data_IF_967143426866
#
_entry.id   IF_967143426866
#
_cell.length_a   1.000
_cell.length_b   1.000
_cell.length_c   1.000
_cell.angle_alpha   90.00
_cell.angle_beta   90.00
_cell.angle_gamma   90.00
#
_symmetry.space_group_name_H-M   'P 1'
#
loop_
_entity.id
_entity.type
_entity.pdbx_description
1 polymer ?
#
# COMPACT_ATOMS: atom_id res chain seq x y z
N UNK A 1 -14.49 53.02 -31.16
CA UNK A 1 -13.89 52.67 -30.18
C UNK A 1 -12.77 52.19 -29.87
N UNK A 2 -11.44 52.32 -29.27
CA UNK A 2 -10.07 51.96 -29.06
C UNK A 2 -10.46 51.14 -28.57
N UNK A 3 -10.54 49.64 -28.54
CA UNK A 3 -10.02 48.77 -27.47
C UNK A 3 -8.89 48.45 -27.43
N UNK A 4 -8.14 49.09 -26.26
CA UNK A 4 -6.78 49.23 -25.94
C UNK A 4 -6.34 47.99 -24.78
N UNK A 5 -6.30 47.15 -25.43
CA UNK A 5 -5.96 45.69 -24.63
C UNK A 5 -4.93 45.82 -23.40
N UNK A 6 -5.21 46.25 -22.95
CA UNK A 6 -4.31 46.32 -21.52
C UNK A 6 -3.19 45.16 -21.62
N UNK A 7 -2.00 46.14 -21.68
CA UNK A 7 -0.90 44.90 -21.66
C UNK A 7 -0.12 44.37 -20.55
N UNK A 8 -0.61 43.17 -20.18
CA UNK A 8 -0.09 42.46 -18.83
C UNK A 8 1.76 42.16 -18.52
N UNK A 9 1.72 43.08 -17.73
CA UNK A 9 3.18 43.44 -17.62
C UNK A 9 3.79 42.02 -16.63
N UNK A 10 4.71 41.60 -16.57
CA UNK A 10 5.45 40.69 -16.08
C UNK A 10 5.35 40.55 -15.03
N UNK A 11 5.62 42.31 -14.10
CA UNK A 11 5.35 42.62 -12.65
C UNK A 11 3.91 42.12 -12.26
N UNK A 12 2.95 42.46 -13.02
CA UNK A 12 1.67 42.37 -12.71
C UNK A 12 1.41 40.81 -12.43
N UNK A 13 1.89 40.11 -13.34
CA UNK A 13 1.32 38.54 -13.04
C UNK A 13 2.39 38.39 -11.96
N UNK A 14 3.78 38.85 -11.93
CA UNK A 14 4.34 38.19 -10.15
C UNK A 14 3.81 38.51 -9.05
N UNK A 15 3.14 39.49 -8.91
CA UNK A 15 2.15 40.06 -7.79
C UNK A 15 0.79 38.87 -7.88
N UNK A 16 0.00 38.83 -8.83
CA UNK A 16 -0.84 37.90 -8.65
C UNK A 16 -0.23 36.58 -8.43
N UNK A 17 1.11 36.11 -8.71
CA UNK A 17 1.15 34.81 -8.14
C UNK A 17 1.89 34.33 -6.50
N UNK A 18 2.01 35.58 -6.03
CA UNK A 18 2.32 35.83 -4.50
C UNK A 18 0.68 36.32 -4.02
N UNK A 19 0.01 36.15 -4.55
CA UNK A 19 -1.15 36.50 -3.69
C UNK A 19 -1.46 35.17 -2.70
N UNK A 20 -2.71 35.44 -1.54
CA UNK A 20 -2.76 34.52 -1.12
C UNK A 20 -3.52 33.31 -1.88
N UNK A 21 -4.02 33.53 -2.09
CA UNK A 21 -5.29 32.43 -3.08
C UNK A 21 -4.45 31.29 -4.01
N UNK A 22 -3.30 32.48 -4.88
CA UNK A 22 -2.05 31.74 -5.51
C UNK A 22 -1.71 30.81 -4.65
N UNK A 23 -1.20 31.48 -3.49
CA UNK A 23 -0.07 30.39 -2.41
C UNK A 23 -0.84 29.42 -1.73
N UNK A 24 -2.56 29.72 -1.37
CA UNK A 24 -3.14 28.58 -0.46
C UNK A 24 -3.69 27.52 -1.67
N UNK A 25 -3.76 27.88 -2.59
CA UNK A 25 -3.88 26.77 -3.83
C UNK A 25 -2.80 25.78 -4.36
N UNK A 26 -1.46 26.34 -3.76
CA UNK A 26 -0.22 25.82 -4.09
C UNK A 26 -0.08 24.88 -3.09
N UNK A 27 -0.10 25.78 -2.34
CA UNK A 27 -0.17 24.65 -0.72
C UNK A 27 -0.86 23.41 -0.32
N UNK A 28 -2.29 23.42 -1.22
CA UNK A 28 -2.91 22.09 -1.40
C UNK A 28 -2.61 21.50 -2.19
N UNK A 29 -2.43 21.66 -3.34
CA UNK A 29 -1.73 21.11 -4.29
C UNK A 29 -0.68 20.51 -4.04
N UNK A 30 0.19 20.85 -3.63
CA UNK A 30 1.46 20.77 -2.82
C UNK A 30 1.23 19.34 -1.41
N UNK A 31 0.65 19.66 -0.71
CA UNK A 31 0.26 18.64 0.20
C UNK A 31 -0.87 17.54 -0.63
N UNK A 32 -1.40 17.92 -1.33
CA UNK A 32 -2.48 16.62 -2.28
C UNK A 32 -1.15 15.80 -3.13
N UNK A 33 -0.09 16.33 -3.88
CA UNK A 33 0.89 15.40 -4.24
C UNK A 33 1.84 14.85 -3.31
N UNK A 34 2.25 15.11 -2.34
CA UNK A 34 3.09 14.67 -0.99
C UNK A 34 2.31 13.30 -0.55
N UNK A 35 1.10 13.29 -0.29
CA UNK A 35 0.28 12.84 0.13
C UNK A 35 0.06 11.60 -0.69
N UNK A 36 -0.70 11.37 -1.70
CA UNK A 36 -0.26 10.43 -3.08
C UNK A 36 0.87 9.79 -3.33
N UNK A 37 2.20 10.43 -2.84
CA UNK A 37 3.28 9.86 -3.53
C UNK A 37 3.49 9.15 -1.85
N UNK A 38 3.07 9.23 -0.79
CA UNK A 38 3.66 8.83 0.23
C UNK A 38 2.90 7.22 0.39
N UNK A 39 1.57 7.65 0.40
CA UNK A 39 0.84 6.33 0.33
C UNK A 39 1.40 5.36 -0.59
N UNK A 40 1.81 5.90 -2.23
CA UNK A 40 2.13 4.91 -3.28
C UNK A 40 3.27 4.40 -2.55
N UNK A 41 4.41 5.02 -1.83
CA UNK A 41 5.67 4.13 -1.06
C UNK A 41 5.77 3.82 0.17
N UNK A 42 4.41 3.74 0.86
CA UNK A 42 4.19 2.96 1.95
C UNK A 42 3.75 1.49 1.72
N UNK A 43 2.43 1.54 0.47
CA UNK A 43 2.08 0.18 -0.20
C UNK A 43 3.60 0.04 -0.87
N UNK A 44 4.13 0.16 -1.78
CA UNK A 44 5.30 0.09 -2.37
C UNK A 44 6.42 -0.92 -0.84
N UNK A 45 6.72 -0.13 -0.23
CA UNK A 45 7.79 -0.69 1.21
C UNK A 45 6.82 -1.50 2.02
N UNK A 46 5.26 -1.68 1.85
CA UNK A 46 5.25 -3.02 2.03
C UNK A 46 4.70 -4.24 1.43
N UNK A 47 4.65 -4.14 0.12
CA UNK A 47 5.15 -5.22 -0.81
C UNK A 47 6.61 -5.43 -0.80
N UNK A 48 7.74 -4.67 -0.60
CA UNK A 48 8.89 -5.10 -0.71
C UNK A 48 9.30 -6.30 0.75
N UNK A 49 8.44 -5.92 1.91
CA UNK A 49 8.45 -6.33 3.28
C UNK A 49 7.53 -7.40 3.44
N UNK A 50 6.58 -7.40 2.81
CA UNK A 50 5.91 -8.75 3.18
C UNK A 50 6.60 -9.69 2.15
N UNK A 51 7.34 -9.65 1.04
CA UNK A 51 8.08 -10.59 -0.02
C UNK A 51 6.64 -10.46 -1.06
N UNK A 52 7.36 -10.63 -2.42
CA UNK A 52 5.85 -10.56 -3.87
C UNK A 52 6.15 -12.48 -2.76
N UNK A 53 5.00 -12.83 -2.43
CA UNK A 53 4.33 -14.24 -2.53
C UNK A 53 4.48 -14.78 -3.86
N UNK A 54 5.21 -15.50 -4.18
CA UNK A 54 5.38 -15.98 -5.95
C UNK A 54 4.50 -17.12 -5.35
N UNK A 55 2.87 -16.88 -6.26
CA UNK A 55 1.85 -17.89 -6.76
C UNK A 55 2.11 -18.90 -6.89
N UNK A 56 2.20 -19.77 -5.99
CA UNK A 56 2.46 -21.53 -6.17
C UNK A 56 2.62 -21.65 -7.45
N UNK A 57 3.29 -22.65 -8.05
CA UNK A 57 2.81 -22.78 -9.84
C UNK A 57 1.76 -23.60 -9.56
N UNK A 58 0.95 -22.99 -10.72
CA UNK A 58 -0.16 -24.14 -11.19
C UNK A 58 -0.08 -25.01 -11.28
N UNK A 59 0.21 -26.36 -11.01
CA UNK A 59 0.25 -27.74 -11.51
C UNK A 59 -0.36 -28.09 -12.30
N UNK A 60 0.02 -27.85 -13.83
CA UNK A 60 -1.06 -28.40 -15.20
C UNK A 60 -0.34 -29.69 -15.33
N UNK A 61 -0.19 -30.89 -14.34
CA UNK A 61 0.32 -31.52 -14.20
C UNK A 61 -0.77 -32.78 -14.19
N UNK A 62 -0.84 -33.66 -15.38
CA UNK A 62 -1.44 -34.81 -16.01
C UNK A 62 -1.76 -35.70 -15.27
N UNK A 63 -2.82 -36.43 -15.00
CA UNK A 63 -3.16 -37.56 -14.70
C UNK A 63 -2.34 -38.72 -15.16
N UNK A 64 -1.43 -39.81 -13.92
CA UNK A 64 -1.05 -40.80 -13.63
C UNK A 64 -1.32 -41.00 -12.31
N UNK A 65 -2.28 -42.24 -12.03
CA UNK A 65 -2.22 -42.65 -11.13
C UNK A 65 -1.00 -44.37 -11.05
N UNK A 66 -0.07 -43.63 -10.43
CA UNK A 66 0.73 -44.96 -10.06
C UNK A 66 0.84 -44.95 -8.55
N UNK A 67 0.50 -46.12 -7.94
CA UNK A 67 0.43 -46.40 -6.84
C UNK A 67 2.08 -46.36 -5.55
N UNK A 68 2.10 -45.93 -4.74
CA UNK A 68 3.32 -46.22 -4.15
C UNK A 68 3.47 -45.36 -2.96
N UNK A 69 3.01 -46.65 -2.14
CA UNK A 69 2.65 -46.53 -0.55
C UNK A 69 3.91 -45.69 0.06
N UNK A 70 3.16 -44.31 1.06
CA UNK A 70 3.75 -44.08 2.06
C UNK A 70 2.82 -43.53 2.96
N UNK A 71 2.23 -44.43 4.22
CA UNK A 71 1.65 -44.75 5.14
C UNK A 71 1.71 -43.04 5.92
N UNK A 72 1.53 -42.37 6.05
CA UNK A 72 1.79 -41.57 7.69
C UNK A 72 1.85 -42.37 9.03
N UNK A 73 3.05 -42.44 9.56
CA UNK A 73 3.15 -43.24 10.78
C UNK A 73 2.53 -42.33 11.35
N UNK A 74 1.63 -42.70 12.25
CA UNK A 74 1.32 -42.33 14.05
C UNK A 74 1.29 -43.62 14.84
N UNK A 75 1.25 -43.39 15.74
CA UNK A 75 1.15 -42.38 17.11
C UNK A 75 2.03 -42.75 18.07
N UNK A 76 2.63 -41.81 19.06
CA UNK A 76 2.66 -41.97 20.33
C UNK A 76 2.41 -40.69 20.96
N UNK A 77 1.28 -40.53 21.93
CA UNK A 77 1.20 -39.21 22.70
C UNK A 77 1.66 -39.58 24.38
N UNK A 78 2.44 -38.32 24.70
CA UNK A 78 3.12 -38.56 25.79
C UNK A 78 3.43 -36.93 26.09
N UNK A 79 2.19 -36.41 27.07
CA UNK A 79 2.34 -35.66 28.34
C UNK A 79 2.99 -34.52 27.85
N UNK A 80 2.01 -33.24 28.24
CA UNK A 80 1.82 -31.69 29.18
C UNK A 80 2.05 -30.86 27.93
N UNK A 81 0.33 -30.50 27.90
CA UNK A 81 0.35 -28.99 27.62
C UNK A 81 -0.08 -28.15 28.95
N UNK A 82 0.06 -27.35 29.59
CA UNK A 82 -0.70 -27.08 30.32
C UNK A 82 -1.78 -25.44 29.77
N UNK A 83 -2.87 -26.44 30.22
CA UNK A 83 -4.05 -25.47 29.56
C UNK A 83 -3.96 -24.14 30.66
N UNK A 84 -4.05 -23.14 29.80
CA UNK A 84 -4.84 -21.73 30.48
C UNK A 84 -5.79 -22.02 31.54
N UNK A 85 -5.46 -21.64 32.81
CA UNK A 85 -6.47 -21.43 33.53
C UNK A 85 -7.58 -20.45 33.51
N UNK A 86 -8.70 -20.16 32.55
CA UNK A 86 -9.56 -18.93 32.75
C UNK A 86 -9.91 -18.24 34.14
N UNK A 87 -8.97 -17.43 34.81
CA UNK A 87 -9.13 -16.49 35.69
C UNK A 87 -10.58 -15.89 35.81
N UNK A 88 -11.41 -16.51 36.14
CA UNK A 88 -12.79 -15.68 36.65
C UNK A 88 -12.48 -14.14 36.93
N UNK A 89 -13.20 -13.24 36.62
CA UNK A 89 -13.44 -12.41 36.54
C UNK A 89 -14.05 -12.05 38.02
N UNK A 90 -13.54 -11.03 39.16
CA UNK A 90 -14.03 -10.32 40.44
C UNK A 90 -13.68 -8.93 40.31
#
# INVERSE_FOLDING_TARGET
MSEITSLVTAEAVKDVLRSEEVRSALKQKLRHNLEARLDAEVDAILDELLGVQAEPPTEAGDTTAESGEVQPESPVADATEPQPESVMML
#
